data_IF_160552999426
#
_entry.id   IF_160552999426
#
_cell.length_a   1.000
_cell.length_b   1.000
_cell.length_c   1.000
_cell.angle_alpha   90.00
_cell.angle_beta   90.00
_cell.angle_gamma   90.00
#
_symmetry.space_group_name_H-M   'P 1'
#
loop_
_entity.id
_entity.type
_entity.pdbx_description
1 polymer ?
#
# COMPACT_ATOMS: atom_id res chain seq x y z
N UNK A 1 -36.12 -3.15 38.59
CA UNK A 1 -35.12 -2.23 39.12
C UNK A 1 -33.78 -2.84 39.85
N UNK A 2 -32.65 -2.84 39.20
CA UNK A 2 -31.58 -3.44 40.02
C UNK A 2 -30.54 -3.31 38.50
N UNK A 3 -30.26 -2.28 38.13
CA UNK A 3 -29.29 -2.32 37.35
C UNK A 3 -27.67 -2.28 37.91
N UNK A 4 -26.92 -3.86 37.21
CA UNK A 4 -25.84 -3.88 37.86
C UNK A 4 -24.72 -2.83 36.87
N UNK A 5 -24.09 -2.02 37.62
CA UNK A 5 -23.62 -1.06 37.40
C UNK A 5 -22.42 -2.07 37.44
N UNK A 6 -21.57 -1.92 36.15
CA UNK A 6 -20.48 -2.83 35.86
C UNK A 6 -19.59 -1.78 36.05
N UNK A 7 -18.81 -1.70 36.93
CA UNK A 7 -17.31 -0.90 37.48
C UNK A 7 -16.37 -1.43 36.22
N UNK A 8 -16.80 -0.35 35.07
CA UNK A 8 -15.77 -0.66 34.10
C UNK A 8 -14.18 -0.25 34.92
N UNK A 9 -13.53 -0.56 35.39
CA UNK A 9 -12.35 -0.66 35.92
C UNK A 9 -11.27 -0.38 34.36
N UNK A 10 -11.03 0.54 33.91
CA UNK A 10 -9.90 0.65 32.89
C UNK A 10 -8.75 -0.06 33.49
N UNK A 11 -8.41 -1.11 32.04
CA UNK A 11 -6.92 -1.90 32.26
C UNK A 11 -6.37 -0.95 31.63
N UNK A 12 -5.24 -0.61 32.82
CA UNK A 12 -4.29 0.36 32.53
C UNK A 12 -2.99 0.36 31.52
N UNK A 13 -2.95 -1.02 31.24
CA UNK A 13 -1.88 -1.33 30.38
C UNK A 13 -1.95 -1.14 28.71
N UNK A 14 -1.11 -0.67 28.26
CA UNK A 14 -1.32 -0.64 27.08
C UNK A 14 -0.84 -1.46 26.09
N UNK A 15 -2.00 -1.92 24.82
CA UNK A 15 -1.14 -2.93 24.06
C UNK A 15 -1.13 -2.50 22.91
N UNK A 16 -0.26 -2.96 21.50
CA UNK A 16 -0.28 -2.55 20.41
C UNK A 16 -0.30 -3.95 19.58
N UNK A 17 -1.75 -3.74 18.64
CA UNK A 17 -1.97 -4.90 17.63
C UNK A 17 -0.31 -5.08 17.09
N UNK A 18 0.61 -5.34 16.51
CA UNK A 18 1.15 -5.75 15.54
C UNK A 18 1.55 -6.40 14.15
N UNK A 19 0.33 -7.40 14.52
CA UNK A 19 -0.03 -8.62 13.49
C UNK A 19 -1.90 -8.31 12.96
N UNK A 20 -1.84 -7.38 11.77
CA UNK A 20 -3.66 -7.52 11.35
C UNK A 20 -3.93 -7.54 10.07
N UNK A 21 -4.64 -7.99 9.41
CA UNK A 21 -5.26 -8.02 8.02
C UNK A 21 -6.14 -7.13 7.91
N UNK A 22 -6.07 -5.96 6.74
CA UNK A 22 -6.83 -4.90 6.73
C UNK A 22 -7.59 -5.37 4.99
N UNK A 23 -8.84 -5.19 4.82
CA UNK A 23 -9.30 -5.42 3.70
C UNK A 23 -8.32 -5.26 2.31
N UNK A 24 -7.00 -4.81 2.47
CA UNK A 24 -6.20 -5.00 1.56
C UNK A 24 -5.14 -6.20 1.59
N UNK A 25 -5.47 -7.47 2.39
CA UNK A 25 -5.60 -8.47 2.86
C UNK A 25 -6.44 -8.68 1.83
N UNK A 26 -6.25 -9.05 0.93
CA UNK A 26 -7.46 -8.96 -0.54
C UNK A 26 -8.47 -10.61 -0.54
N UNK A 27 -9.67 -10.28 -0.13
CA UNK A 27 -10.43 -11.72 -0.17
C UNK A 27 -10.22 -12.71 1.21
N UNK A 28 -9.21 -11.99 2.55
CA UNK A 28 -9.01 -12.50 3.60
C UNK A 28 -9.09 -12.04 4.53
N UNK A 29 -9.03 -10.34 4.81
CA UNK A 29 -8.33 -9.53 5.91
C UNK A 29 -10.22 -8.94 5.31
N UNK A 30 -11.00 -8.70 6.46
CA UNK A 30 -12.12 -8.24 7.21
C UNK A 30 -12.14 -6.63 7.64
N UNK A 31 -10.95 -6.36 7.79
CA UNK A 31 -10.73 -5.25 9.02
C UNK A 31 -10.79 -3.77 7.96
N UNK A 32 -11.58 -3.00 8.36
CA UNK A 32 -11.91 -1.95 7.71
C UNK A 32 -10.58 -0.69 8.47
N UNK A 33 -10.16 0.09 7.66
CA UNK A 33 -9.04 1.18 8.18
C UNK A 33 -9.76 1.66 9.39
N UNK A 34 -10.94 2.60 8.61
CA UNK A 34 -11.84 3.93 9.84
C UNK A 34 -12.39 3.15 11.31
N UNK A 35 -12.70 2.13 10.76
CA UNK A 35 -13.53 1.20 11.89
C UNK A 35 -12.60 0.75 13.26
N UNK A 36 -11.28 0.33 12.44
CA UNK A 36 -9.84 0.16 13.26
C UNK A 36 -9.35 1.11 13.97
N UNK A 37 -9.05 2.22 13.54
CA UNK A 37 -8.94 3.26 14.38
C UNK A 37 -10.07 4.15 15.03
N UNK A 38 -11.56 3.64 14.98
CA UNK A 38 -12.03 3.65 16.44
C UNK A 38 -12.17 2.87 17.36
N UNK A 39 -11.89 1.69 17.11
CA UNK A 39 -11.91 0.25 18.02
C UNK A 39 -10.91 0.66 18.85
N UNK A 40 -9.83 0.94 17.75
CA UNK A 40 -8.33 1.16 18.59
C UNK A 40 -9.09 2.00 19.83
N UNK A 41 -9.30 3.32 19.77
CA UNK A 41 -9.77 4.40 20.94
C UNK A 41 -10.84 3.66 21.88
N UNK A 42 -11.16 3.10 21.42
CA UNK A 42 -12.44 2.69 23.04
C UNK A 42 -11.85 1.79 23.22
N UNK A 43 -10.96 1.05 23.29
CA UNK A 43 -10.29 -0.14 23.87
C UNK A 43 -8.75 0.80 24.79
N UNK A 44 -8.54 2.25 24.52
CA UNK A 44 -7.44 2.70 24.97
C UNK A 44 -6.33 2.63 24.38
N UNK A 45 -6.39 1.75 23.24
CA UNK A 45 -4.83 2.04 22.14
C UNK A 45 -4.53 2.71 21.82
N UNK A 46 -3.15 3.08 21.27
CA UNK A 46 -2.32 4.22 21.09
C UNK A 46 -1.90 4.22 19.91
N UNK A 47 -1.28 2.76 19.57
CA UNK A 47 -0.83 2.48 18.42
C UNK A 47 -1.58 1.13 17.68
N UNK A 48 -0.95 0.77 16.48
CA UNK A 48 -1.61 -0.21 15.78
C UNK A 48 -0.79 -0.35 14.15
N UNK A 49 -0.54 -1.47 14.24
CA UNK A 49 0.24 -1.84 12.77
C UNK A 49 -0.89 -2.45 11.51
N UNK A 50 0.00 -2.09 10.58
CA UNK A 50 -0.94 -2.73 9.08
C UNK A 50 0.32 -3.60 8.75
N UNK A 51 -0.20 -4.68 8.68
CA UNK A 51 0.52 -5.88 7.83
C UNK A 51 0.12 -7.09 7.08
N UNK A 52 -0.30 -6.27 5.83
CA UNK A 52 -1.57 -7.01 4.99
C UNK A 52 -0.65 -8.45 4.05
N UNK A 53 -0.92 -9.32 3.82
CA UNK A 53 -0.51 -10.47 3.18
C UNK A 53 0.39 -9.93 1.55
N UNK A 54 1.53 -9.81 1.59
CA UNK A 54 2.35 -9.61 0.63
C UNK A 54 2.79 -8.22 0.09
N UNK A 55 1.73 -7.41 0.34
CA UNK A 55 1.09 -5.70 -0.30
C UNK A 55 1.52 -4.62 0.82
N UNK A 56 1.62 -3.53 0.60
CA UNK A 56 1.38 -2.46 1.33
C UNK A 56 0.17 -1.18 0.66
N UNK A 57 -0.80 -1.89 -0.08
CA UNK A 57 -1.83 -1.12 -0.78
C UNK A 57 -2.49 -0.13 -0.08
N UNK A 58 -2.55 -0.58 1.27
CA UNK A 58 -3.42 0.21 2.66
C UNK A 58 -2.84 1.59 2.97
N UNK A 59 -1.38 1.58 2.61
CA UNK A 59 -0.68 2.02 4.00
C UNK A 59 -0.94 4.14 3.72
N UNK A 60 -1.07 4.33 3.05
CA UNK A 60 -1.51 5.75 2.85
C UNK A 60 -2.80 6.19 3.23
N UNK A 61 -3.47 5.04 3.18
CA UNK A 61 -5.00 5.30 3.54
C UNK A 61 -4.74 5.12 4.92
N UNK A 62 -4.35 4.00 5.37
CA UNK A 62 -4.30 3.41 7.02
C UNK A 62 -3.53 4.29 7.94
N UNK A 63 -2.33 5.59 7.03
CA UNK A 63 -1.62 6.32 7.78
C UNK A 63 -2.31 7.63 8.21
N UNK A 64 -3.06 7.91 6.97
CA UNK A 64 -3.87 9.27 7.31
C UNK A 64 -5.26 8.81 7.79
N UNK A 65 -5.84 7.66 8.04
CA UNK A 65 -6.53 8.10 9.56
C UNK A 65 -6.27 7.72 10.71
N UNK A 66 -5.22 6.98 10.69
CA UNK A 66 -4.63 6.57 11.91
C UNK A 66 -4.03 8.26 12.66
N UNK A 67 -3.23 8.62 11.93
CA UNK A 67 -3.04 10.41 12.57
C UNK A 67 -3.83 11.28 12.65
N UNK A 68 -5.68 11.09 11.78
CA UNK A 68 -5.91 12.07 12.10
C UNK A 68 -7.37 11.52 13.25
N UNK A 69 -6.94 9.93 13.66
CA UNK A 69 -7.36 9.88 15.05
C UNK A 69 -6.36 9.78 16.12
N UNK A 70 -5.50 9.91 15.60
CA UNK A 70 -4.27 10.32 16.81
C UNK A 70 -3.51 8.87 17.63
N UNK A 71 -3.78 8.05 16.65
CA UNK A 71 -3.10 6.41 16.78
C UNK A 71 -2.30 6.76 16.31
N UNK A 72 -1.19 6.24 16.13
CA UNK A 72 0.28 5.88 16.22
C UNK A 72 0.25 4.74 14.81
N UNK A 73 0.49 5.64 13.81
CA UNK A 73 0.52 4.10 12.65
C UNK A 73 1.66 3.17 12.75
N UNK A 74 2.04 2.15 12.53
CA UNK A 74 2.80 1.25 12.65
C UNK A 74 2.95 0.48 11.41
N UNK A 75 3.55 1.13 9.95
CA UNK A 75 3.58 0.23 8.58
C UNK A 75 4.53 -1.17 8.47
N UNK A 76 3.95 -1.70 8.18
CA UNK A 76 4.34 -3.50 7.96
C UNK A 76 4.06 -3.59 6.80
N UNK A 77 3.98 -5.03 6.78
CA UNK A 77 3.93 -6.11 5.63
C UNK A 77 4.15 -7.30 5.93
N UNK A 78 3.06 -8.43 6.06
CA UNK A 78 3.25 -10.11 5.88
C UNK A 78 4.09 -10.39 4.99
N UNK A 79 5.34 -10.77 4.97
CA UNK A 79 5.89 -11.05 3.30
C UNK A 79 5.55 -12.35 3.48
N UNK A 80 5.53 -13.21 2.26
CA UNK A 80 5.66 -14.32 1.48
C UNK A 80 7.53 -14.29 1.34
N UNK A 81 8.24 -15.91 1.91
CA UNK A 81 9.35 -15.77 1.93
C UNK A 81 9.75 -16.67 1.05
N UNK A 82 10.60 -17.40 0.15
CA UNK A 82 10.98 -18.49 -0.43
C UNK A 82 11.87 -19.40 0.52
N UNK A 83 12.32 -20.26 0.92
CA UNK A 83 13.60 -20.84 1.26
C UNK A 83 14.74 -20.89 0.60
N UNK A 84 14.42 -21.02 -0.71
CA UNK A 84 15.35 -21.03 -1.68
C UNK A 84 15.64 -19.42 -2.58
N UNK A 85 16.07 -19.50 -3.88
CA UNK A 85 15.71 -18.40 -4.73
C UNK A 85 14.17 -17.73 -5.06
N UNK A 86 14.09 -16.56 -4.94
CA UNK A 86 12.90 -16.16 -4.95
C UNK A 86 12.32 -16.19 -6.53
N UNK A 87 13.20 -16.18 -7.21
CA UNK A 87 13.14 -16.52 -8.82
C UNK A 87 12.63 -17.84 -8.95
N UNK A 88 12.79 -18.75 -8.30
CA UNK A 88 12.75 -19.98 -8.60
C UNK A 88 11.41 -20.61 -8.67
N UNK A 89 10.97 -21.30 -9.45
CA UNK A 89 9.68 -21.95 -9.87
C UNK A 89 9.66 -23.55 -9.83
N UNK A 90 10.77 -24.18 -9.62
CA UNK A 90 11.03 -25.71 -10.11
C UNK A 90 10.99 -26.78 -9.16
N UNK A 91 10.21 -26.24 -7.59
CA UNK A 91 10.85 -27.34 -6.23
C UNK A 91 9.17 -27.15 -5.41
N UNK A 92 8.09 -26.87 -6.06
CA UNK A 92 6.60 -26.79 -4.78
C UNK A 92 5.52 -27.72 -4.90
N UNK A 93 5.52 -28.89 -5.48
CA UNK A 93 4.53 -29.60 -5.21
C UNK A 93 4.24 -30.97 -3.99
N UNK A 94 4.95 -30.98 -3.38
CA UNK A 94 4.91 -31.59 -2.02
C UNK A 94 4.94 -30.71 -0.77
N UNK A 95 4.36 -29.85 -0.54
CA UNK A 95 4.41 -29.53 1.06
C UNK A 95 2.73 -28.42 0.66
N UNK A 96 2.18 -28.32 2.03
CA UNK A 96 1.32 -26.89 1.88
C UNK A 96 1.32 -26.06 1.54
N UNK A 97 0.56 -25.04 1.26
CA UNK A 97 0.91 -23.51 0.50
C UNK A 97 2.39 -23.59 -0.01
N UNK A 98 3.35 -24.48 -0.78
CA UNK A 98 3.75 -24.49 -1.71
C UNK A 98 5.45 -23.84 -1.47
N UNK A 99 5.91 -23.95 -0.01
CA UNK A 99 6.66 -23.29 0.49
C UNK A 99 6.68 -21.58 0.51
N UNK A 100 5.83 -21.32 0.73
CA UNK A 100 5.65 -19.59 1.23
C UNK A 100 5.46 -19.60 2.41
N UNK A 101 6.57 -19.04 3.28
CA UNK A 101 6.81 -18.99 4.54
C UNK A 101 6.00 -17.19 4.96
N UNK A 102 5.70 -17.33 5.91
CA UNK A 102 5.11 -16.12 6.67
C UNK A 102 6.03 -15.22 7.04
N UNK A 103 6.57 -13.95 7.06
CA UNK A 103 7.54 -13.13 7.75
C UNK A 103 6.75 -11.70 8.54
N UNK A 104 6.72 -11.26 9.25
CA UNK A 104 6.17 -9.52 9.32
C UNK A 104 7.28 -9.08 9.80
N UNK A 105 7.76 -8.12 8.56
CA UNK A 105 8.19 -6.63 8.90
C UNK A 105 7.53 -5.67 8.56
N UNK A 106 7.98 -4.60 9.77
CA UNK A 106 8.16 -3.64 10.59
C UNK A 106 8.92 -2.45 10.43
N UNK A 107 8.37 -1.61 9.70
CA UNK A 107 9.20 0.00 9.50
C UNK A 107 9.25 0.53 10.52
N UNK A 108 10.93 0.44 10.84
CA UNK A 108 11.13 1.56 12.55
C UNK A 108 11.60 3.03 11.92
N UNK A 109 11.81 3.38 10.85
CA UNK A 109 12.21 4.43 10.10
C UNK A 109 12.02 4.68 8.62
N UNK A 110 12.27 5.66 8.57
CA UNK A 110 12.14 6.10 7.02
C UNK A 110 13.28 4.95 6.09
N UNK A 111 14.66 4.55 6.73
CA UNK A 111 15.08 3.79 5.84
C UNK A 111 14.42 2.51 5.31
N UNK A 112 13.73 2.23 6.96
CA UNK A 112 13.06 0.93 6.78
C UNK A 112 11.53 0.39 6.00
N UNK A 113 11.03 1.81 5.71
CA UNK A 113 10.20 2.05 4.84
C UNK A 113 10.18 1.85 3.23
N UNK A 114 11.72 2.60 2.88
CA UNK A 114 12.20 2.39 1.51
C UNK A 114 12.53 1.05 1.23
N UNK A 115 13.26 0.29 2.36
CA UNK A 115 13.22 -1.22 1.94
C UNK A 115 12.04 -2.11 2.42
N UNK A 116 10.60 -1.72 2.81
CA UNK A 116 9.42 -2.28 2.84
C UNK A 116 9.20 -2.33 1.65
N UNK A 117 8.92 -0.80 0.85
CA UNK A 117 8.81 -0.89 -0.57
C UNK A 117 9.92 -1.45 -1.84
N UNK A 118 10.74 -1.39 -1.40
CA UNK A 118 11.96 -2.11 -2.53
C UNK A 118 11.47 -3.52 -2.40
N UNK A 119 11.43 -4.12 -0.74
CA UNK A 119 11.29 -5.57 -0.70
C UNK A 119 9.80 -5.96 -1.35
N UNK A 120 8.67 -5.20 -1.31
CA UNK A 120 7.02 -5.64 -2.27
C UNK A 120 7.55 -5.27 -2.96
N UNK A 121 7.83 -4.34 -4.24
CA UNK A 121 8.60 -3.82 -5.05
C UNK A 121 8.83 -5.45 -6.20
N UNK A 122 9.71 -5.69 -5.35
CA UNK A 122 10.80 -6.69 -6.22
C UNK A 122 9.86 -8.05 -6.08
N UNK A 123 8.96 -8.28 -4.64
CA UNK A 123 8.48 -9.40 -4.65
C UNK A 123 7.15 -9.20 -5.91
N UNK A 124 6.82 -8.53 -6.58
CA UNK A 124 6.08 -8.84 -7.57
C UNK A 124 6.41 -8.77 -8.95
N UNK A 125 7.91 -7.74 -9.00
CA UNK A 125 8.59 -7.97 -10.18
C UNK A 125 9.27 -9.10 -10.76
N UNK A 126 9.79 -9.33 -9.63
CA UNK A 126 10.86 -10.61 -10.02
C UNK A 126 10.68 -11.93 -9.12
N UNK A 127 9.76 -11.77 -8.04
CA UNK A 127 9.46 -13.22 -7.26
C UNK A 127 8.17 -13.77 -6.78
N UNK A 128 7.31 -13.07 -8.70
CA UNK A 128 6.06 -13.68 -8.23
C UNK A 128 6.30 -15.02 -9.02
N UNK A 129 4.79 -15.73 -7.94
CA UNK A 129 4.44 -16.91 -8.75
C UNK A 129 3.04 -17.33 -8.55
N UNK A 130 3.04 -17.85 -7.42
CA UNK A 130 1.43 -17.32 -7.09
C UNK A 130 1.25 -16.47 -6.11
N UNK A 131 1.99 -16.11 -5.38
CA UNK A 131 2.60 -14.93 -3.95
C UNK A 131 3.32 -14.45 -4.21
N UNK A 132 3.28 -13.46 -4.08
CA UNK A 132 4.78 -12.02 -4.60
C UNK A 132 5.69 -12.22 -3.06
N UNK A 133 6.68 -12.60 -3.51
CA UNK A 133 7.55 -13.51 -2.36
C UNK A 133 8.95 -13.08 -2.96
N UNK A 134 9.67 -12.98 -1.51
CA UNK A 134 11.39 -12.58 -1.31
C UNK A 134 11.85 -13.68 -0.72
N UNK A 135 13.14 -13.62 -1.03
CA UNK A 135 14.07 -14.88 -0.03
C UNK A 135 14.95 -14.47 0.71
N UNK A 136 15.49 -15.02 1.35
CA UNK A 136 16.32 -14.46 2.45
C UNK A 136 17.82 -13.82 2.16
N UNK A 137 17.96 -14.06 1.00
CA UNK A 137 19.18 -13.34 0.70
C UNK A 137 18.79 -11.79 -0.04
N UNK A 138 17.72 -11.69 -0.28
CA UNK A 138 17.69 -10.47 -0.83
C UNK A 138 17.05 -9.76 0.13
N UNK A 139 16.02 -10.14 1.73
CA UNK A 139 16.04 -9.76 2.83
C UNK A 139 17.23 -9.13 3.17
N UNK A 140 18.35 -9.76 3.58
CA UNK A 140 19.36 -9.50 4.38
C UNK A 140 20.40 -8.16 3.86
N UNK A 141 20.06 -8.05 2.30
CA UNK A 141 20.05 -6.82 1.85
C UNK A 141 19.81 -5.59 2.16
N UNK A 142 18.80 -5.43 2.66
CA UNK A 142 17.66 -5.08 2.79
C UNK A 142 16.99 -4.52 4.09
N UNK A 143 17.58 -5.29 5.04
CA UNK A 143 17.20 -5.80 6.24
C UNK A 143 17.51 -4.25 7.58
N UNK A 144 18.39 -3.20 6.93
CA UNK A 144 17.98 -2.03 7.76
C UNK A 144 17.12 -1.07 7.95
N UNK A 145 16.60 -0.89 8.92
CA UNK A 145 15.61 -0.53 9.85
C UNK A 145 14.11 -0.74 9.92
N UNK A 146 14.41 -2.42 9.32
CA UNK A 146 13.28 -3.07 9.83
C UNK A 146 13.35 -3.63 11.47
N UNK A 147 12.58 -4.44 11.75
CA UNK A 147 11.73 -5.07 12.74
C UNK A 147 11.03 -6.42 12.05
N UNK A 148 11.88 -7.36 12.95
CA UNK A 148 11.04 -8.85 12.23
C UNK A 148 10.61 -9.65 13.04
N UNK A 149 9.50 -10.10 13.22
CA UNK A 149 8.31 -11.45 13.86
C UNK A 149 8.60 -12.19 12.80
N UNK A 150 8.48 -13.62 13.58
CA UNK A 150 8.98 -14.70 12.74
C UNK A 150 6.76 -15.17 12.42
N UNK A 151 6.11 -14.43 12.82
CA UNK A 151 4.48 -14.53 12.25
C UNK A 151 4.34 -15.74 12.85
N UNK A 152 2.54 -16.07 12.36
CA UNK A 152 1.60 -17.17 12.63
C UNK A 152 2.38 -18.56 12.30
N UNK A 153 1.48 -19.32 12.15
CA UNK A 153 1.29 -21.07 12.40
C UNK A 153 2.41 -20.82 10.70
N UNK A 154 2.09 -20.45 9.79
CA UNK A 154 2.47 -20.00 8.34
C UNK A 154 3.77 -19.58 8.27
N UNK A 155 4.82 -19.17 9.10
CA UNK A 155 6.07 -18.71 9.42
C UNK A 155 7.49 -19.96 9.42
N UNK A 156 8.08 -19.67 8.60
CA UNK A 156 9.43 -20.89 8.66
C UNK A 156 9.55 -21.70 10.03
N UNK A 157 9.76 -20.75 10.97
CA UNK A 157 10.27 -21.27 12.76
C UNK A 157 9.50 -22.24 13.40
N UNK A 158 8.14 -21.61 12.62
CA UNK A 158 7.01 -22.15 13.50
C UNK A 158 6.58 -23.70 13.01
N UNK A 159 6.36 -23.56 11.31
CA UNK A 159 6.72 -25.23 10.83
C UNK A 159 8.02 -25.99 10.94
N UNK A 160 8.89 -25.44 11.50
CA UNK A 160 10.41 -26.63 11.83
C UNK A 160 9.67 -26.97 13.17
N UNK A 161 9.31 -26.08 13.73
CA UNK A 161 8.95 -26.49 15.09
C UNK A 161 8.12 -27.61 14.73
N UNK A 162 6.78 -27.37 14.62
CA UNK A 162 5.40 -28.17 14.36
C UNK A 162 6.15 -29.74 13.55
N UNK A 163 7.36 -29.65 12.96
CA UNK A 163 7.57 -30.80 12.06
C UNK A 163 8.51 -31.50 13.06
N UNK A 164 8.67 -31.42 14.18
CA UNK A 164 10.14 -31.43 14.83
C UNK A 164 11.41 -31.33 14.25
N UNK A 165 11.77 -30.23 13.91
CA UNK A 165 13.10 -30.03 12.79
C UNK A 165 13.94 -28.87 13.76
N UNK A 166 13.80 -29.17 15.27
CA UNK A 166 14.13 -27.79 16.40
C UNK A 166 15.39 -27.30 15.84
N UNK A 167 16.47 -28.44 15.70
CA UNK A 167 17.86 -27.92 15.10
C UNK A 167 18.10 -27.02 13.83
N UNK A 168 16.44 -27.31 12.86
CA UNK A 168 16.52 -26.28 11.65
C UNK A 168 15.82 -24.84 11.99
N UNK A 169 15.08 -25.36 12.92
CA UNK A 169 14.53 -23.90 13.46
C UNK A 169 15.22 -22.75 14.36
N UNK A 170 16.24 -23.61 15.47
CA UNK A 170 17.16 -22.78 15.98
C UNK A 170 17.94 -22.19 14.83
N UNK A 171 19.00 -23.03 14.08
CA UNK A 171 19.65 -22.39 13.10
C UNK A 171 18.88 -21.00 12.03
N UNK A 172 17.84 -21.23 11.72
CA UNK A 172 16.62 -20.33 11.00
C UNK A 172 16.69 -19.20 12.33
N UNK A 173 16.11 -19.16 13.43
CA UNK A 173 16.25 -18.04 14.22
C UNK A 173 17.55 -17.60 14.84
N UNK A 174 18.53 -18.46 14.48
CA UNK A 174 19.80 -17.23 14.61
C UNK A 174 20.61 -16.69 13.70
N UNK A 175 20.12 -17.13 12.19
CA UNK A 175 20.29 -16.05 11.08
C UNK A 175 19.52 -15.48 10.61
N UNK A 176 18.41 -15.43 10.99
CA UNK A 176 17.53 -14.17 11.73
C UNK A 176 17.71 -12.99 12.15
N UNK A 177 18.22 -13.19 13.60
CA UNK A 177 18.94 -12.35 14.41
C UNK A 177 19.84 -11.81 14.20
N UNK A 178 20.81 -12.38 13.23
CA UNK A 178 22.34 -12.25 12.61
C UNK A 178 21.68 -10.98 11.72
N UNK A 179 20.91 -11.16 10.83
CA UNK A 179 20.46 -10.32 9.72
C UNK A 179 19.82 -8.70 10.66
N UNK A 180 18.74 -8.91 11.55
CA UNK A 180 18.10 -8.15 11.98
C UNK A 180 18.84 -7.21 13.10
N UNK A 181 19.71 -8.29 13.92
CA UNK A 181 20.08 -7.88 15.21
C UNK A 181 19.15 -7.76 16.06
N UNK A 182 19.64 -8.02 17.52
CA UNK A 182 19.08 -8.47 18.58
C UNK A 182 18.16 -7.59 19.20
N UNK A 183 17.83 -6.10 18.83
CA UNK A 183 17.04 -5.84 19.24
C UNK A 183 16.01 -5.38 18.24
N UNK A 184 15.91 -5.89 17.41
CA UNK A 184 15.12 -5.34 16.09
C UNK A 184 14.41 -7.21 15.79
N UNK A 185 14.36 -8.58 16.29
CA UNK A 185 13.97 -9.65 15.57
C UNK A 185 13.70 -10.18 16.77
N UNK A 186 12.20 -10.92 16.91
CA UNK A 186 11.26 -11.48 17.88
C UNK A 186 10.95 -12.47 17.40
N UNK A 187 10.62 -13.50 18.29
CA UNK A 187 10.24 -14.89 18.23
C UNK A 187 8.55 -14.34 18.38
N UNK A 188 7.83 -14.64 17.66
CA UNK A 188 5.99 -14.20 17.37
C UNK A 188 5.23 -15.37 18.70
N UNK A 189 4.44 -15.03 19.08
CA UNK A 189 3.32 -15.98 19.66
C UNK A 189 2.27 -15.67 19.83
N UNK A 190 1.23 -16.44 19.56
CA UNK A 190 -0.11 -16.20 19.10
C UNK A 190 -1.09 -17.78 19.87
N UNK A 191 -2.11 -17.22 20.66
CA UNK A 191 -3.19 -18.27 21.18
C UNK A 191 -4.70 -17.89 20.54
N UNK A 192 -4.81 -18.38 19.92
CA UNK A 192 -6.23 -18.68 19.52
C UNK A 192 -7.12 -19.80 20.12
N UNK A 193 -6.52 -20.57 20.65
CA UNK A 193 -6.94 -22.08 21.29
C UNK A 193 -6.67 -23.09 20.59
N UNK A 194 -5.78 -22.98 19.84
CA UNK A 194 -5.35 -24.11 18.78
C UNK A 194 -4.30 -24.94 19.15
N UNK A 195 -4.24 -26.42 18.63
CA UNK A 195 -3.27 -26.89 19.51
C UNK A 195 -1.86 -26.91 19.05
N UNK A 196 -1.80 -26.44 17.69
CA UNK A 196 -0.06 -26.14 17.02
C UNK A 196 0.25 -25.29 17.24
N UNK A 197 -0.79 -24.01 17.94
CA UNK A 197 -0.30 -22.95 18.52
C UNK A 197 0.38 -23.04 19.70
N UNK A 198 -0.09 -24.17 20.85
CA UNK A 198 0.04 -24.12 21.83
C UNK A 198 1.78 -25.16 21.87
N UNK A 199 2.03 -25.60 20.64
CA UNK A 199 3.09 -26.34 20.42
C UNK A 199 4.58 -25.34 20.10
N UNK A 200 3.72 -24.53 19.16
CA UNK A 200 4.48 -23.85 18.23
C UNK A 200 5.05 -22.41 19.54
N UNK A 201 4.32 -21.87 20.07
CA UNK A 201 4.82 -20.94 21.76
C UNK A 201 5.20 -21.75 22.23
N UNK A 202 5.17 -22.95 22.53
CA UNK A 202 6.46 -23.66 23.56
C UNK A 202 8.02 -23.74 22.95
N UNK A 203 7.53 -24.23 22.00
CA UNK A 203 8.93 -24.16 21.07
C UNK A 203 9.89 -22.57 21.00
N UNK A 204 9.34 -21.61 20.84
CA UNK A 204 9.30 -20.23 20.85
C UNK A 204 9.71 -19.73 21.97
N UNK A 205 9.52 -20.44 22.84
CA UNK A 205 9.88 -20.13 24.59
C UNK A 205 11.16 -20.09 24.96
N UNK A 206 11.56 -21.94 24.55
CA UNK A 206 12.37 -22.60 24.13
C UNK A 206 13.79 -21.98 23.50
N UNK A 207 13.48 -22.06 22.50
CA UNK A 207 14.33 -20.91 20.88
C UNK A 207 14.51 -19.09 22.39
N UNK A 208 13.58 -18.89 22.79
CA UNK A 208 13.88 -17.79 23.68
C UNK A 208 15.04 -17.77 24.35
N UNK A 209 14.86 -18.97 25.01
CA UNK A 209 16.12 -18.84 26.05
C UNK A 209 17.32 -19.08 25.97
N UNK A 210 17.23 -20.22 25.03
CA UNK A 210 18.84 -20.60 24.50
C UNK A 210 19.15 -19.62 23.66
N UNK A 211 18.69 -18.75 22.70
CA UNK A 211 19.08 -17.37 21.59
C UNK A 211 19.04 -16.26 22.21
N UNK A 212 18.12 -16.07 23.51
CA UNK A 212 18.50 -14.49 23.96
C UNK A 212 17.65 -13.88 22.59
N UNK A 213 16.52 -13.98 22.05
CA UNK A 213 15.48 -13.34 21.43
C UNK A 213 14.46 -13.27 22.13
N UNK A 214 13.70 -11.94 22.50
CA UNK A 214 12.78 -12.00 23.08
C UNK A 214 11.49 -12.27 22.26
N UNK A 215 10.46 -12.37 23.16
CA UNK A 215 9.29 -13.22 22.65
C UNK A 215 8.56 -11.81 22.39
N UNK A 216 7.02 -11.90 21.37
CA UNK A 216 6.31 -11.07 21.18
C UNK A 216 4.80 -11.46 21.15
N UNK A 217 3.84 -11.20 21.45
CA UNK A 217 2.87 -10.96 21.48
C UNK A 217 1.74 -10.90 20.79
N UNK A 218 0.78 -11.65 19.70
CA UNK A 218 0.50 -11.22 18.43
C UNK A 218 -1.26 -11.49 18.54
N UNK A 219 -1.83 -11.20 17.44
CA UNK A 219 -3.38 -12.20 17.70
C UNK A 219 -4.02 -11.97 15.67
N UNK A 220 -2.76 -11.85 14.95
CA UNK A 220 -3.15 -12.17 14.07
C UNK A 220 -4.65 -12.08 12.96
N UNK A 221 -4.90 -10.93 13.26
CA UNK A 221 -6.54 -10.53 13.40
C UNK A 221 -7.00 -9.95 12.28
N UNK A 222 -7.90 -10.70 11.91
CA UNK A 222 -8.70 -10.85 10.44
C UNK A 222 -9.65 -10.59 10.12
N UNK A 223 -10.72 -9.83 11.61
CA UNK A 223 -11.79 -9.27 11.90
C UNK A 223 -11.92 -8.07 12.66
N UNK A 224 -12.55 -7.37 12.67
CA UNK A 224 -12.54 -6.91 13.84
C UNK A 224 -12.97 -6.75 15.20
N UNK A 225 -14.28 -7.16 15.39
CA UNK A 225 -14.92 -8.35 16.37
C UNK A 225 -15.31 -9.33 16.38
N UNK A 226 -15.29 -9.96 17.62
CA UNK A 226 -15.71 -11.80 17.81
C UNK A 226 -16.96 -11.57 16.84
N UNK A 227 -17.89 -10.72 16.70
CA UNK A 227 -19.17 -11.20 15.82
C UNK A 227 -19.29 -11.09 14.35
N UNK A 228 -18.03 -10.43 13.90
CA UNK A 228 -17.52 -10.43 12.61
C UNK A 228 -16.98 -11.93 11.95
N UNK A 229 -16.75 -12.56 12.61
CA UNK A 229 -16.85 -13.87 12.50
C UNK A 229 -17.25 -14.51 11.08
N UNK A 230 -18.50 -14.57 11.41
CA UNK A 230 -19.46 -14.96 10.21
C UNK A 230 -19.32 -14.58 9.06
N UNK A 231 -19.41 -13.03 9.21
CA UNK A 231 -18.88 -12.01 7.86
C UNK A 231 -17.57 -12.52 6.75
N UNK A 232 -16.49 -12.77 7.75
CA UNK A 232 -15.28 -13.15 7.38
C UNK A 232 -15.11 -14.65 6.86
N UNK A 233 -15.87 -15.69 7.55
CA UNK A 233 -16.44 -17.31 7.02
C UNK A 233 -16.79 -16.84 5.49
N UNK A 234 -17.87 -16.05 5.37
CA UNK A 234 -18.36 -15.51 4.19
C UNK A 234 -17.38 -15.37 2.97
N UNK A 235 -16.63 -14.59 3.47
CA UNK A 235 -15.63 -13.56 3.02
C UNK A 235 -14.51 -14.92 2.04
N UNK A 236 -14.29 -15.69 3.11
CA UNK A 236 -13.24 -16.76 2.43
C UNK A 236 -13.97 -17.76 1.79
N UNK A 237 -15.32 -18.12 1.97
CA UNK A 237 -16.18 -18.79 1.24
C UNK A 237 -16.10 -18.50 -0.78
N UNK A 238 -16.39 -17.20 -0.68
CA UNK A 238 -16.55 -16.05 -1.94
C UNK A 238 -14.86 -16.22 -2.66
N UNK A 239 -13.89 -15.94 -1.45
CA UNK A 239 -12.38 -16.42 -1.97
C UNK A 239 -12.34 -17.97 -2.82
N UNK A 240 -12.64 -18.91 -1.92
CA UNK A 240 -12.47 -20.45 -1.86
C UNK A 240 -13.60 -20.60 -3.54
N UNK A 241 -14.48 -20.38 -3.66
CA UNK A 241 -15.44 -20.47 -4.83
C UNK A 241 -15.98 -21.65 -3.88
N UNK A 242 -16.47 -21.64 -2.57
CA UNK A 242 -16.90 -22.36 -2.00
C UNK A 242 -18.79 -22.47 -1.43
N UNK A 243 -19.60 -23.21 -1.01
CA UNK A 243 -21.06 -23.14 -0.81
C UNK A 243 -21.19 -23.05 0.89
N UNK A 244 -21.86 -22.59 1.52
CA UNK A 244 -21.81 -22.77 3.02
C UNK A 244 -22.27 -24.04 3.53
N UNK A 245 -22.50 -25.23 3.10
CA UNK A 245 -22.16 -26.54 3.24
C UNK A 245 -20.90 -27.58 2.78
N UNK A 246 -20.03 -26.44 2.44
CA UNK A 246 -19.19 -27.62 1.49
C UNK A 246 -17.78 -26.90 2.55
N UNK A 247 -16.81 -27.96 3.07
CA UNK A 247 -15.88 -27.84 4.19
C UNK A 247 -14.41 -26.83 3.54
N UNK A 248 -14.23 -26.01 4.11
CA UNK A 248 -13.24 -25.28 3.21
C UNK A 248 -11.93 -25.55 4.23
N UNK A 249 -10.68 -25.57 3.38
CA UNK A 249 -9.43 -26.20 3.50
C UNK A 249 -9.32 -25.50 4.76
N UNK A 250 -8.85 -24.00 4.79
CA UNK A 250 -8.77 -23.35 5.66
C UNK A 250 -9.98 -22.37 6.45
N UNK A 251 -10.11 -22.38 7.42
CA UNK A 251 -11.11 -21.42 7.93
C UNK A 251 -10.45 -20.50 9.36
N UNK A 252 -10.96 -18.64 9.84
CA UNK A 252 -10.51 -19.04 10.84
C UNK A 252 -11.69 -19.42 12.15
N UNK A 253 -11.54 -19.59 13.25
CA UNK A 253 -12.39 -19.76 14.42
C UNK A 253 -12.88 -18.04 15.14
N UNK A 254 -13.77 -17.80 16.48
CA UNK A 254 -13.53 -16.68 16.50
C UNK A 254 -13.01 -15.83 17.32
N UNK A 255 -11.54 -16.58 17.14
CA UNK A 255 -10.38 -15.83 18.02
C UNK A 255 -9.96 -14.93 17.39
N UNK A 256 -9.71 -14.97 16.31
CA UNK A 256 -9.06 -13.50 15.07
C UNK A 256 -9.64 -12.16 14.43
N UNK A 257 -9.80 -11.98 15.96
CA UNK A 257 -10.34 -10.33 15.86
C UNK A 257 -9.45 -9.44 17.38
N UNK A 258 -9.47 -8.24 17.02
CA UNK A 258 -8.56 -7.51 17.15
C UNK A 258 -9.00 -7.06 18.99
N UNK A 259 -8.50 -7.82 19.93
CA UNK A 259 -8.78 -8.05 21.35
C UNK A 259 -7.93 -6.96 22.21
N UNK A 260 -8.91 -6.89 23.00
CA UNK A 260 -8.80 -5.56 23.84
C UNK A 260 -7.22 -6.04 24.06
N UNK A 261 -6.85 -4.43 24.99
CA UNK A 261 -5.43 -4.99 25.82
C UNK A 261 -6.03 -6.03 27.09
N UNK A 262 -6.88 -5.92 27.40
CA UNK A 262 -7.31 -6.99 28.86
C UNK A 262 -7.80 -8.60 28.53
N UNK A 263 -8.27 -8.79 27.11
CA UNK A 263 -7.96 -10.02 26.98
C UNK A 263 -6.47 -10.56 26.13
N UNK A 264 -5.92 -10.10 25.71
CA UNK A 264 -4.43 -9.81 25.33
C UNK A 264 -3.65 -10.42 26.50
N UNK A 265 -3.57 -9.60 27.41
CA UNK A 265 -2.83 -9.60 28.79
C UNK A 265 -3.37 -11.22 29.47
N UNK A 266 -4.30 -12.05 28.89
CA UNK A 266 -4.44 -13.19 29.80
C UNK A 266 -4.40 -14.41 28.63
N UNK A 267 -3.57 -13.94 27.63
CA UNK A 267 -3.12 -15.22 26.58
C UNK A 267 -2.37 -16.26 27.16
N UNK A 268 -0.93 -15.49 27.95
CA UNK A 268 0.05 -15.44 28.06
C UNK A 268 0.51 -15.13 29.53
N UNK A 269 -0.52 -15.30 30.89
CA UNK A 269 -0.01 -14.19 32.00
C UNK A 269 1.17 -14.84 32.49
N UNK A 270 1.73 -15.79 32.36
CA UNK A 270 3.53 -16.21 32.32
C UNK A 270 4.58 -15.67 32.16
N UNK A 271 3.95 -14.88 30.61
CA UNK A 271 5.16 -14.40 29.76
C UNK A 271 4.64 -12.40 29.48
N UNK A 272 4.53 -12.24 30.91
CA UNK A 272 4.12 -10.73 30.86
C UNK A 272 4.89 -9.83 29.52
N UNK A 273 6.43 -10.61 29.78
CA UNK A 273 7.33 -9.60 28.60
C UNK A 273 6.65 -9.64 26.80
N UNK A 274 6.60 -10.77 26.63
CA UNK A 274 6.13 -10.66 25.36
C UNK A 274 4.84 -9.71 25.16
N UNK A 275 3.66 -9.76 25.79
CA UNK A 275 2.93 -8.55 25.76
C UNK A 275 3.32 -7.05 26.18
N UNK A 276 4.20 -7.19 26.87
CA UNK A 276 4.81 -5.94 27.35
C UNK A 276 5.80 -4.92 25.47
N UNK A 277 6.36 -5.79 24.90
CA UNK A 277 7.56 -5.94 23.87
C UNK A 277 6.82 -5.12 22.75
N UNK A 278 5.07 -5.44 22.63
CA UNK A 278 4.61 -4.95 21.87
C UNK A 278 4.91 -3.30 21.83
N UNK A 279 4.41 -2.80 23.39
CA UNK A 279 4.80 -1.40 23.28
C UNK A 279 5.98 -1.23 23.12
N UNK A 280 6.89 -1.74 23.39
CA UNK A 280 8.38 -1.36 23.23
C UNK A 280 8.99 -1.25 21.87
N UNK A 281 8.25 -2.20 20.86
CA UNK A 281 8.29 -2.05 19.28
C UNK A 281 7.52 -1.05 18.99
N UNK A 282 6.36 -0.33 19.76
CA UNK A 282 5.65 1.04 18.82
C UNK A 282 6.24 2.05 19.64
N UNK A 283 7.31 2.19 20.52
CA UNK A 283 7.98 2.74 20.50
C UNK A 283 8.92 3.24 20.22
N UNK A 284 10.07 2.18 19.72
CA UNK A 284 10.84 2.48 18.49
C UNK A 284 10.64 2.79 17.20
N UNK A 285 9.45 2.78 16.65
CA UNK A 285 9.16 3.56 15.48
C UNK A 285 9.04 4.89 15.27
N UNK A 286 9.96 5.57 15.09
CA UNK A 286 10.15 6.67 14.28
C UNK A 286 9.61 7.12 13.04
N UNK A 287 9.23 6.41 12.27
CA UNK A 287 8.71 6.43 10.63
C UNK A 287 7.39 7.76 10.79
N UNK A 288 7.39 8.42 10.15
CA UNK A 288 6.44 9.99 9.70
C UNK A 288 6.49 10.46 8.37
N UNK A 289 5.57 10.27 7.51
CA UNK A 289 5.09 10.71 6.18
C UNK A 289 5.31 12.16 5.92
N UNK A 290 7.16 12.63 5.47
CA UNK A 290 6.73 13.98 5.46
C UNK A 290 5.63 14.80 4.24
N UNK A 291 4.83 15.47 4.38
CA UNK A 291 4.31 16.26 3.66
C UNK A 291 5.71 16.79 2.59
N UNK A 292 5.67 16.78 1.36
CA UNK A 292 6.75 16.99 0.60
C UNK A 292 5.99 18.66 -0.71
N UNK A 293 7.34 18.86 -1.22
CA UNK A 293 6.67 19.62 -3.15
C UNK A 293 6.98 18.85 -3.75
N UNK A 294 5.87 18.92 -4.66
CA UNK A 294 5.85 17.77 -5.69
C UNK A 294 6.82 17.67 -6.58
N UNK A 295 6.68 16.15 -6.52
CA UNK A 295 8.34 15.71 -7.18
C UNK A 295 8.75 15.14 -8.61
N UNK A 296 9.05 16.38 -9.27
CA UNK A 296 8.54 16.60 -10.80
C UNK A 296 9.56 16.02 -11.58
N UNK A 297 10.14 15.36 -12.38
CA UNK A 297 11.22 15.09 -13.57
C UNK A 297 11.60 15.77 -14.26
N UNK A 298 13.32 15.74 -14.14
CA UNK A 298 14.14 16.62 -15.07
C UNK A 298 14.01 16.87 -16.33
N UNK A 299 13.71 17.92 -16.85
CA UNK A 299 13.89 17.86 -18.25
C UNK A 299 14.63 18.38 -19.00
N UNK A 300 15.75 17.44 -19.88
CA UNK A 300 16.97 17.97 -20.69
C UNK A 300 17.01 19.42 -21.23
N UNK A 301 17.07 20.80 -21.12
CA UNK A 301 17.25 21.44 -22.12
C UNK A 301 18.34 22.00 -22.82
N UNK A 302 18.13 22.38 -24.21
CA UNK A 302 19.62 22.94 -24.69
C UNK A 302 20.32 23.33 -24.01
N UNK A 303 22.20 23.56 -24.03
CA UNK A 303 23.25 24.23 -24.01
C UNK A 303 22.87 26.04 -24.00
N UNK A 304 22.73 26.41 -22.91
CA UNK A 304 22.63 28.07 -22.98
C UNK A 304 21.04 28.44 -22.29
N UNK A 305 20.45 27.06 -22.29
CA UNK A 305 18.82 27.39 -21.97
C UNK A 305 18.49 27.02 -20.30
N UNK A 306 17.87 27.76 -19.55
CA UNK A 306 16.83 27.44 -18.35
C UNK A 306 15.81 26.78 -19.30
N UNK A 307 14.78 25.99 -18.15
CA UNK A 307 13.79 25.37 -18.42
C UNK A 307 12.67 26.71 -18.97
N UNK A 308 12.56 28.24 -17.64
CA UNK A 308 12.11 29.39 -18.34
C UNK A 308 12.20 29.98 -19.99
N UNK A 309 13.75 29.76 -20.04
CA UNK A 309 14.26 30.41 -21.43
C UNK A 309 13.51 29.45 -22.36
N UNK A 310 13.49 28.15 -22.24
CA UNK A 310 13.20 26.94 -23.42
C UNK A 310 11.94 26.98 -23.50
N UNK A 311 11.01 26.74 -22.65
CA UNK A 311 9.15 27.43 -22.83
C UNK A 311 9.29 28.17 -23.33
N UNK A 312 9.42 29.47 -22.67
CA UNK A 312 9.42 30.58 -23.49
C UNK A 312 9.72 30.99 -25.02
N UNK A 313 10.95 30.14 -25.48
CA UNK A 313 11.03 29.94 -26.74
C UNK A 313 10.11 29.06 -27.28
N UNK A 314 9.93 27.82 -26.85
CA UNK A 314 9.09 27.00 -27.67
C UNK A 314 7.49 27.65 -27.81
N UNK A 315 7.32 27.99 -26.78
CA UNK A 315 5.93 28.48 -26.60
C UNK A 315 6.00 29.79 -28.10
N UNK A 316 6.54 30.87 -27.73
CA UNK A 316 6.71 32.43 -29.24
C UNK A 316 6.62 31.51 -30.37
N UNK A 317 7.40 30.43 -30.32
CA UNK A 317 7.54 29.71 -32.31
C UNK A 317 6.27 28.94 -32.15
N UNK A 318 5.76 28.46 -31.18
CA UNK A 318 3.95 27.60 -31.63
C UNK A 318 3.04 28.99 -31.66
N UNK A 319 2.97 29.96 -30.89
CA UNK A 319 2.45 31.04 -31.29
C UNK A 319 2.22 32.15 -32.53
N UNK A 320 3.80 32.03 -32.98
CA UNK A 320 4.03 32.72 -34.87
C UNK A 320 3.54 31.57 -35.51
N UNK A 321 3.34 30.57 -35.74
CA UNK A 321 2.47 29.73 -36.18
C UNK A 321 1.25 29.17 -36.31
N UNK A 322 0.46 29.85 -35.23
CA UNK A 322 -0.69 29.85 -34.62
C UNK A 322 -0.75 31.01 -35.48
N UNK A 323 -0.44 32.29 -34.97
CA UNK A 323 -1.48 33.54 -35.17
C UNK A 323 -0.57 34.40 -36.14
N UNK A 324 0.53 33.68 -37.05
CA UNK A 324 1.12 34.89 -37.53
C UNK A 324 2.41 35.24 -36.99
N UNK A 325 3.05 36.04 -37.83
CA UNK A 325 4.02 36.78 -37.30
C UNK A 325 3.84 38.33 -38.04
N UNK A 326 4.12 39.70 -37.44
CA UNK A 326 4.01 39.76 -35.81
C UNK A 326 2.78 39.10 -35.16
N UNK A 327 3.16 38.94 -33.63
CA UNK A 327 1.89 38.77 -32.93
C UNK A 327 1.01 39.59 -32.38
N UNK A 328 -0.12 39.46 -32.05
CA UNK A 328 -1.02 41.01 -31.83
C UNK A 328 -0.97 41.01 -30.39
N UNK A 329 -1.17 42.22 -29.81
CA UNK A 329 -0.80 43.07 -29.16
C UNK A 329 -1.71 42.06 -27.64
N UNK A 330 -2.98 41.90 -27.90
CA UNK A 330 -3.52 40.90 -26.94
C UNK A 330 -2.90 39.44 -26.47
N UNK A 331 -2.42 38.92 -28.38
CA UNK A 331 -1.69 37.46 -27.70
C UNK A 331 -0.73 37.44 -26.52
N UNK A 332 -0.11 38.75 -27.02
CA UNK A 332 1.45 38.78 -26.39
C UNK A 332 1.13 39.45 -24.89
N UNK A 333 0.13 40.19 -24.24
CA UNK A 333 -0.55 40.59 -23.50
C UNK A 333 -0.54 39.50 -22.81
N UNK A 334 -1.50 38.54 -23.26
CA UNK A 334 -1.92 37.33 -22.09
C UNK A 334 -0.70 36.08 -22.51
N UNK A 335 0.33 35.83 -22.82
CA UNK A 335 1.68 35.20 -23.15
C UNK A 335 2.11 35.65 -21.90
N UNK A 336 2.38 37.18 -21.78
CA UNK A 336 3.64 37.40 -20.97
C UNK A 336 2.72 36.90 -19.22
N UNK A 337 1.68 37.15 -19.22
CA UNK A 337 0.88 37.18 -18.12
C UNK A 337 1.10 35.62 -17.51
N UNK A 338 0.68 34.63 -18.29
CA UNK A 338 0.43 32.80 -18.37
C UNK A 338 1.97 32.73 -18.28
N UNK A 339 2.64 32.96 -18.44
CA UNK A 339 4.56 33.01 -18.54
C UNK A 339 5.13 33.02 -17.10
N UNK A 340 4.16 34.75 -16.50
CA UNK A 340 5.10 35.15 -15.18
C UNK A 340 3.91 33.93 -14.34
N UNK A 341 3.07 33.52 -14.21
CA UNK A 341 2.32 33.14 -13.29
C UNK A 341 3.21 31.41 -13.17
N UNK A 342 3.35 30.89 -14.43
CA UNK A 342 3.58 29.53 -14.53
C UNK A 342 5.51 29.68 -14.08
N UNK A 343 6.21 30.34 -14.72
CA UNK A 343 7.41 30.63 -13.96
C UNK A 343 7.35 30.60 -11.79
N UNK A 344 6.96 31.96 -11.70
CA UNK A 344 6.64 31.63 -10.20
C UNK A 344 6.25 30.50 -9.70
N UNK A 345 5.24 30.21 -9.85
CA UNK A 345 4.90 29.07 -9.11
C UNK A 345 6.01 27.25 -9.41
N UNK A 346 7.00 27.63 -10.24
CA UNK A 346 7.75 26.77 -10.45
C UNK A 346 7.09 25.47 -11.00
N UNK A 347 6.50 25.56 -12.21
CA UNK A 347 6.07 24.66 -12.88
C UNK A 347 6.05 24.37 -14.99
N UNK A 348 7.40 25.28 -15.02
CA UNK A 348 8.09 25.59 -16.41
C UNK A 348 8.48 23.93 -17.02
N UNK A 349 8.79 22.81 -16.00
CA UNK A 349 9.57 21.75 -16.75
C UNK A 349 8.55 20.61 -16.46
N UNK A 350 6.81 21.43 -16.00
CA UNK A 350 5.66 20.08 -15.95
C UNK A 350 5.32 20.69 -17.30
N UNK A 351 5.53 21.79 -18.05
CA UNK A 351 4.51 22.05 -19.59
C UNK A 351 5.55 21.44 -20.52
N UNK A 352 7.02 21.55 -20.13
CA UNK A 352 7.72 21.15 -20.90
C UNK A 352 8.03 19.48 -21.20
N UNK A 353 7.65 18.59 -19.82
CA UNK A 353 6.95 17.48 -19.89
C UNK A 353 5.80 16.83 -20.80
N UNK A 354 4.81 17.31 -20.48
CA UNK A 354 3.70 17.38 -21.20
C UNK A 354 3.86 17.90 -22.88
N UNK A 355 4.43 18.63 -22.96
CA UNK A 355 4.09 19.08 -24.40
C UNK A 355 5.00 18.42 -25.50
N UNK A 356 6.07 17.70 -24.64
CA UNK A 356 7.03 17.09 -25.14
C UNK A 356 7.06 15.77 -25.78
N UNK A 357 5.51 14.58 -24.95
CA UNK A 357 5.02 13.44 -25.76
C UNK A 357 4.10 13.38 -25.75
N UNK A 358 3.21 15.04 -26.05
CA UNK A 358 1.87 14.99 -27.14
C UNK A 358 2.85 15.59 -28.22
N UNK A 359 3.69 16.68 -28.47
CA UNK A 359 4.18 16.63 -29.91
C UNK A 359 5.26 15.20 -30.58
N UNK A 360 5.69 14.76 -29.41
CA UNK A 360 6.10 13.36 -29.98
C UNK A 360 5.06 12.47 -30.91
N UNK A 361 3.88 12.54 -30.12
CA UNK A 361 2.66 11.46 -30.77
C UNK A 361 2.19 12.12 -31.97
N UNK A 362 1.85 13.67 -31.82
CA UNK A 362 1.36 14.58 -33.19
C UNK A 362 2.09 14.48 -34.30
N UNK A 363 3.97 14.27 -34.16
CA UNK A 363 5.10 14.15 -35.05
C UNK A 363 4.94 12.89 -35.80
N UNK A 364 4.49 11.70 -34.93
CA UNK A 364 4.11 10.52 -35.40
C UNK A 364 2.72 9.83 -36.07
N UNK A 365 2.31 11.02 -36.27
CA UNK A 365 0.45 10.81 -36.96
C UNK A 365 -0.35 10.17 -35.86
N UNK A 366 0.01 9.96 -34.71
CA UNK A 366 -0.83 9.67 -33.41
C UNK A 366 -2.09 10.63 -33.44
N UNK A 367 -3.28 10.36 -33.04
CA UNK A 367 -4.51 11.21 -32.36
C UNK A 367 -4.27 11.81 -31.79
N UNK A 368 -4.55 12.74 -31.01
CA UNK A 368 -4.15 13.85 -29.55
C UNK A 368 -5.81 14.45 -29.48
N UNK A 369 -6.32 14.59 -28.88
CA UNK A 369 -7.25 15.21 -28.67
C UNK A 369 -7.35 16.57 -28.47
N UNK A 370 -8.18 17.60 -29.13
CA UNK A 370 -7.62 19.16 -29.25
C UNK A 370 -7.69 19.44 -26.83
N UNK A 371 -7.57 18.64 -26.34
CA UNK A 371 -7.14 19.36 -24.72
C UNK A 371 -8.79 19.26 -24.18
N UNK A 372 -9.17 18.34 -23.12
CA UNK A 372 -9.73 18.68 -21.66
C UNK A 372 -9.67 19.22 -20.47
N UNK A 373 -10.77 19.27 -19.94
CA UNK A 373 -10.39 19.91 -18.36
C UNK A 373 -10.17 21.70 -18.70
N UNK A 374 -9.66 22.17 -17.69
CA UNK A 374 -9.24 23.28 -17.87
C UNK A 374 -7.81 23.84 -18.59
N UNK A 375 -6.91 23.19 -18.79
CA UNK A 375 -5.74 23.66 -19.62
C UNK A 375 -5.93 23.65 -20.53
N UNK A 376 -7.10 23.54 -21.10
CA UNK A 376 -7.58 24.72 -22.38
C UNK A 376 -7.71 26.40 -22.60
N UNK A 377 -8.01 26.59 -21.44
CA UNK A 377 -7.31 27.83 -20.87
C UNK A 377 -6.60 28.30 -21.40
N UNK A 378 -5.43 27.65 -21.63
CA UNK A 378 -3.98 29.07 -21.30
C UNK A 378 -3.60 28.51 -22.52
N UNK A 379 -3.07 30.41 -23.27
CA UNK A 379 -2.75 30.49 -24.31
C UNK A 379 -1.26 29.61 -24.23
N UNK A 380 -0.14 29.48 -23.49
CA UNK A 380 0.89 28.96 -23.03
C UNK A 380 0.53 27.48 -23.75
N UNK A 381 -0.59 26.80 -23.17
CA UNK A 381 -0.90 25.56 -23.49
C UNK A 381 -0.90 25.29 -24.92
N UNK A 382 -2.05 26.50 -25.47
CA UNK A 382 -1.78 26.27 -27.10
C UNK A 382 -0.77 26.29 -27.55
N UNK A 383 0.00 27.66 -27.68
CA UNK A 383 1.33 27.66 -27.88
C UNK A 383 2.38 26.71 -27.94
N UNK A 384 2.46 25.98 -26.70
CA UNK A 384 3.18 25.08 -26.53
C UNK A 384 2.82 23.21 -27.59
N UNK A 385 1.78 23.75 -28.05
CA UNK A 385 1.10 22.59 -28.94
C UNK A 385 0.23 21.25 -27.74
N UNK A 386 0.16 21.69 -26.18
CA UNK A 386 -0.07 21.08 -25.39
C UNK A 386 -2.19 20.78 -25.19
N UNK A 387 -2.67 22.15 -26.10
CA UNK A 387 -4.30 22.06 -26.76
C UNK A 387 -4.49 22.80 -28.32
N UNK A 388 -5.02 22.44 -28.59
CA UNK A 388 -6.00 23.01 -30.14
C UNK A 388 -6.75 23.71 -30.01
N UNK A 389 -7.64 23.65 -29.07
CA UNK A 389 -8.49 25.26 -28.61
C UNK A 389 -7.69 26.76 -28.26
N UNK A 390 -7.99 27.32 -29.19
CA UNK A 390 -7.17 28.82 -28.85
C UNK A 390 -8.61 29.59 -27.82
N UNK A 391 -8.17 29.65 -27.08
CA UNK A 391 -8.49 29.96 -25.57
C UNK A 391 -9.06 31.89 -25.61
N UNK A 392 -8.53 32.68 -26.42
CA UNK A 392 -8.61 33.92 -26.90
C UNK A 392 -10.20 34.20 -27.76
N UNK A 393 -10.12 33.08 -29.03
CA UNK A 393 -11.45 33.28 -29.58
C UNK A 393 -12.45 32.63 -28.85
N UNK A 394 -12.65 31.89 -28.16
CA UNK A 394 -13.54 31.18 -26.93
C UNK A 394 -13.28 31.47 -25.66
N UNK A 395 -12.82 32.82 -25.65
CA UNK A 395 -12.66 33.45 -24.00
C UNK A 395 -12.83 32.29 -22.81
N UNK A 396 -11.63 31.21 -23.02
CA UNK A 396 -11.32 30.53 -21.67
C UNK A 396 -10.62 31.31 -21.08
N UNK A 397 -10.63 31.32 -19.94
CA UNK A 397 -9.87 32.01 -18.79
C UNK A 397 -8.83 30.92 -18.14
N UNK A 398 -7.76 31.49 -17.94
CA UNK A 398 -6.03 30.54 -17.52
C UNK A 398 -6.65 30.32 -16.26
N UNK A 399 -7.11 31.50 -15.38
CA UNK A 399 -6.99 31.70 -14.20
C UNK A 399 -8.11 30.52 -13.22
N UNK A 400 -8.68 30.04 -14.13
CA UNK A 400 -9.64 28.47 -14.07
C UNK A 400 -8.57 27.16 -14.19
N UNK A 401 -7.50 27.41 -14.41
CA UNK A 401 -6.61 26.42 -14.59
C UNK A 401 -5.66 26.76 -14.04
N UNK A 402 -4.94 27.75 -13.36
CA UNK A 402 -3.85 28.26 -13.08
C UNK A 402 -4.04 29.40 -11.63
N UNK A 403 -4.68 29.13 -10.36
CA UNK A 403 -5.15 30.28 -10.30
C UNK A 403 -3.68 30.93 -9.28
N UNK A 404 -3.59 31.94 -9.66
CA UNK A 404 -2.20 32.87 -9.18
C UNK A 404 -2.05 32.82 -7.67
N UNK A 405 -3.65 33.13 -7.23
CA UNK A 405 -3.74 33.21 -5.64
C UNK A 405 -2.99 32.10 -4.86
N UNK A 406 -3.25 30.88 -5.37
CA UNK A 406 -3.55 29.42 -5.09
C UNK A 406 -1.74 28.89 -5.78
N UNK A 407 -1.01 28.37 -4.76
CA UNK A 407 0.11 27.23 -5.37
C UNK A 407 -0.52 25.84 -5.39
N UNK A 408 -0.88 25.48 -6.08
CA UNK A 408 -1.78 23.83 -6.00
C UNK A 408 -0.73 23.39 -7.52
N UNK A 409 -0.70 22.53 -8.04
CA UNK A 409 0.04 21.87 -8.84
C UNK A 409 -1.56 21.35 -10.05
N UNK A 410 -0.80 22.20 -10.70
CA UNK A 410 -1.93 21.55 -12.31
C UNK A 410 -2.17 20.36 -12.64
N UNK A 411 -3.06 19.88 -13.20
CA UNK A 411 -3.65 18.78 -13.62
C UNK A 411 -3.80 18.56 -15.05
N UNK A 412 -3.31 17.99 -16.00
CA UNK A 412 -3.29 18.12 -17.49
C UNK A 412 -3.59 16.86 -18.39
N UNK A 413 -4.53 16.44 -18.12
CA UNK A 413 -5.07 15.46 -18.75
C UNK A 413 -5.24 15.53 -20.19
N UNK A 414 -4.40 14.12 -21.00
CA UNK A 414 -4.53 14.16 -22.82
C UNK A 414 -5.66 13.30 -23.05
N UNK A 415 -6.48 13.08 -23.92
CA UNK A 415 -6.69 12.26 -24.48
C UNK A 415 -5.99 11.85 -26.50
N UNK A 416 -5.48 10.46 -25.87
CA UNK A 416 -4.55 9.45 -27.11
C UNK A 416 -5.98 8.71 -27.93
N UNK A 417 -5.67 8.33 -29.00
CA UNK A 417 -6.02 7.16 -29.99
C UNK A 417 -5.91 5.93 -29.08
N UNK A 418 -7.09 5.78 -28.91
CA UNK A 418 -6.91 4.24 -27.87
C UNK A 418 -5.69 3.58 -28.54
N UNK A 419 -5.84 2.64 -29.81
CA UNK A 419 -5.27 1.39 -30.23
C UNK A 419 -3.27 2.00 -30.30
N UNK A 420 -3.49 3.59 -29.89
CA UNK A 420 -1.87 3.80 -30.43
C UNK A 420 -1.73 4.19 -28.73
N UNK A 421 -2.56 4.42 -27.84
CA UNK A 421 -1.88 5.03 -26.25
C UNK A 421 -1.15 4.65 -25.69
N UNK A 422 -0.41 3.13 -26.00
CA UNK A 422 0.73 2.50 -25.70
C UNK A 422 1.87 2.76 -25.97
N UNK A 423 2.02 3.44 -27.33
CA UNK A 423 3.13 3.92 -28.07
C UNK A 423 3.71 5.44 -27.04
N UNK A 424 2.91 5.54 -26.80
CA UNK A 424 3.56 7.02 -26.10
C UNK A 424 3.87 6.49 -24.64
N UNK A 425 3.27 5.84 -24.21
CA UNK A 425 3.31 5.18 -22.61
C UNK A 425 4.75 4.93 -22.95
N UNK A 426 5.07 4.06 -23.48
CA UNK A 426 6.43 3.53 -24.17
C UNK A 426 7.42 4.72 -24.39
N UNK A 427 6.96 5.21 -25.24
CA UNK A 427 7.76 6.69 -25.34
C UNK A 427 8.07 7.34 -23.80
N UNK A 428 7.68 7.53 -23.26
CA UNK A 428 7.60 8.27 -21.41
C UNK A 428 8.06 7.73 -20.91
N UNK A 429 8.16 5.95 -20.69
CA UNK A 429 8.97 5.36 -19.91
C UNK A 429 10.56 5.01 -20.71
N UNK A 430 10.70 4.94 -22.10
CA UNK A 430 12.15 4.86 -22.67
C UNK A 430 12.66 6.73 -22.21
N UNK A 431 11.93 7.49 -22.26
CA UNK A 431 12.57 8.67 -21.79
C UNK A 431 13.21 9.17 -20.31
N UNK A 432 12.10 8.67 -19.63
CA UNK A 432 12.16 9.63 -18.04
C UNK A 432 13.04 7.74 -17.44
N UNK A 433 13.06 6.80 -17.81
CA UNK A 433 13.72 5.46 -16.98
C UNK A 433 12.43 4.57 -16.66
N UNK A 434 12.98 3.19 -16.98
CA UNK A 434 11.56 2.49 -16.68
C UNK A 434 11.58 2.22 -15.18
N UNK A 435 12.49 2.80 -14.43
CA UNK A 435 12.20 2.91 -12.79
C UNK A 435 11.45 3.74 -12.27
N UNK A 436 11.18 4.58 -13.33
CA UNK A 436 10.22 6.22 -12.94
C UNK A 436 9.18 6.30 -13.54
N UNK A 437 8.87 5.57 -14.40
CA UNK A 437 7.33 5.47 -14.97
C UNK A 437 6.73 4.18 -14.81
N UNK A 438 5.32 4.37 -14.21
CA UNK A 438 4.33 3.49 -13.83
C UNK A 438 3.08 3.25 -13.90
N UNK A 439 1.95 3.03 -14.40
CA UNK A 439 0.64 3.67 -14.13
C UNK A 439 0.35 3.50 -12.62
N UNK A 440 -0.60 4.11 -12.23
CA UNK A 440 -1.65 4.16 -11.18
C UNK A 440 -2.39 3.49 -11.12
N UNK A 441 -2.23 2.60 -9.74
CA UNK A 441 -3.55 1.29 -9.57
C UNK A 441 -4.60 1.83 -9.32
N UNK A 442 -6.05 0.77 -10.03
CA UNK A 442 -7.34 1.25 -9.29
C UNK A 442 -7.70 -0.28 -8.39
N UNK A 443 -8.35 -0.18 -7.38
CA UNK A 443 -8.66 -0.43 -6.45
C UNK A 443 -10.01 -1.13 -6.83
N UNK A 444 -11.02 -2.41 -7.22
CA UNK A 444 -12.09 -2.30 -7.46
C UNK A 444 -12.84 -2.84 -6.03
N UNK A 445 -13.35 -1.64 -5.39
CA UNK A 445 -14.60 -2.09 -4.28
C UNK A 445 -15.97 -3.12 -4.84
N UNK A 446 -16.10 -4.06 -3.95
CA UNK A 446 -17.10 -4.63 -4.02
C UNK A 446 -18.46 -4.16 -3.85
N UNK A 447 -19.30 -3.77 -5.26
CA UNK A 447 -19.63 -2.82 -5.66
C UNK A 447 -21.41 -3.58 -4.67
N UNK A 448 -21.98 -2.81 -4.01
CA UNK A 448 -23.64 -3.53 -2.90
C UNK A 448 -24.13 -4.68 -3.63
N UNK A 449 -24.29 -4.21 -5.36
CA UNK A 449 -25.17 -5.46 -6.08
C UNK A 449 -24.44 -6.33 -6.39
N UNK A 450 -23.03 -6.52 -6.24
CA UNK A 450 -22.41 -7.68 -6.37
C UNK A 450 -22.28 -8.32 -5.04
N UNK A 451 -22.08 -7.81 -3.92
CA UNK A 451 -21.88 -8.40 -2.85
C UNK A 451 -23.20 -9.34 -2.50
N UNK A 452 -24.31 -8.61 -2.72
CA UNK A 452 -25.59 -9.49 -2.27
C UNK A 452 -25.52 -10.44 -3.46
N UNK A 453 -25.46 -10.69 -4.46
CA UNK A 453 -24.69 -11.90 -5.39
C UNK A 453 -24.26 -12.60 -5.08
N UNK A 454 -22.92 -12.17 -4.68
CA UNK A 454 -21.95 -12.95 -3.76
C UNK A 454 -22.09 -13.99 -2.47
N UNK A 455 -22.52 -13.00 -1.41
CA UNK A 455 -22.89 -13.34 -0.41
C UNK A 455 -24.41 -14.63 -0.85
N UNK A 456 -25.30 -14.37 -1.54
CA UNK A 456 -26.41 -15.28 -2.14
C UNK A 456 -25.83 -16.67 -2.47
N UNK A 457 -25.17 -16.65 -3.35
CA UNK A 457 -23.98 -17.83 -3.89
C UNK A 457 -23.32 -18.83 -3.31
N UNK A 458 -22.91 -17.84 -2.16
CA UNK A 458 -22.65 -18.64 -0.64
C UNK A 458 -23.58 -19.39 0.27
N UNK A 459 -24.64 -18.48 -0.03
CA UNK A 459 -25.50 -19.39 0.69
C UNK A 459 -26.59 -20.20 -0.07
N UNK A 460 -26.95 -20.61 -0.75
CA UNK A 460 -26.92 -21.34 -2.23
C UNK A 460 -28.42 -21.04 -2.26
N UNK A 461 -28.64 -19.32 -2.84
CA UNK A 461 -29.74 -18.92 -2.54
C UNK A 461 -30.35 -18.96 -4.09
N UNK A 462 -31.63 -19.31 -4.57
CA UNK A 462 -32.23 -19.27 -5.80
C UNK A 462 -31.42 -17.98 -7.00
N UNK A 463 -30.75 -18.15 -8.26
CA UNK A 463 -30.41 -17.22 -8.84
C UNK A 463 -31.75 -16.08 -9.38
N UNK A 464 -33.05 -16.56 -9.34
CA UNK A 464 -34.29 -15.54 -9.72
C UNK A 464 -34.03 -14.48 -8.58
N UNK A 465 -34.32 -15.52 -7.17
CA UNK A 465 -34.15 -14.67 -5.98
C UNK A 465 -33.17 -13.57 -5.36
N UNK A 466 -31.75 -14.25 -5.39
CA UNK A 466 -30.97 -13.26 -5.26
C UNK A 466 -30.89 -12.24 -6.58
N UNK A 467 -31.13 -12.42 -7.27
CA UNK A 467 -31.19 -11.45 -8.74
C UNK A 467 -32.53 -10.23 -8.64
N UNK A 468 -33.46 -10.78 -7.86
CA UNK A 468 -34.75 -9.94 -7.46
C UNK A 468 -34.54 -8.95 -5.97
N UNK A 469 -33.38 -9.67 -5.28
CA UNK A 469 -32.75 -8.77 -4.11
C UNK A 469 -32.08 -7.99 -4.56
N UNK A 470 -31.24 -8.17 -5.66
CA UNK A 470 -30.10 -6.82 -6.21
C UNK A 470 -30.70 -5.87 -6.94
N UNK A 471 -32.03 -6.09 -7.28
CA UNK A 471 -32.73 -5.23 -8.76
C UNK A 471 -33.01 -4.11 -7.41
#
# INVERSE_FOLDING_TARGET
MQAESTDKRSFSEKFTHLHLHTTYSLLDGAIRIPELMQHCKENGMDSVAITDHGNMFGVIEFYTEAVKAGIKPIIGNEFYVSPGKMSETKVMENLADGNNYHLILLAQNETGYRNLIKLTSKSYTDGFYRKPRIDYEFLSHHAEGLICLTACLGGEVQRKILTGQESAAEQLAGKLKEIFGPERFYLEIQNHGLEDERIAAKGNVELSRRLGIPLVLTNDSHFLTRKHHEVQDILLRINQKKSIDEDLAFAFNPEFYVKSPEEMSRLFPELPDAFHNTRKIAEMISMEFQSGNPLLPNFDVPEGHSLNSYMRELCLQGLARRYGTPLHKDVMDRFEFEMQVIEGMDFPGYFLIVQDFINWAKARGIPVGPGRGSAAGSIVAYGLGITDIDPLRYGLLFERFLNPARKEMPDIDVDFCVDRREEVINYVRHKYGEDHVAQIVTYGTMAAKACMKDVARVLKMPFAEANNISK
#
